data_IF_749477426280
#
_entry.id   IF_749477426280
#
_cell.length_a   1.000
_cell.length_b   1.000
_cell.length_c   1.000
_cell.angle_alpha   90.00
_cell.angle_beta   90.00
_cell.angle_gamma   90.00
#
_symmetry.space_group_name_H-M   'P 1'
#
loop_
_entity.id
_entity.type
_entity.pdbx_description
1 polymer ?
#
# COMPACT_ATOMS: atom_id res chain seq x y z
N UNK A 1 41.39 41.62 44.67
CA UNK A 1 41.76 41.29 43.51
C UNK A 1 40.32 40.19 43.08
N UNK A 2 39.16 40.67 42.83
CA UNK A 2 37.88 39.43 42.31
C UNK A 2 37.99 39.45 40.84
N UNK A 3 38.74 38.73 40.13
CA UNK A 3 37.81 38.61 39.00
C UNK A 3 36.86 37.97 38.77
N UNK A 4 36.17 38.59 37.46
CA UNK A 4 34.58 38.29 37.16
C UNK A 4 35.34 37.12 36.35
N UNK A 5 34.16 36.25 36.25
CA UNK A 5 34.16 35.23 35.48
C UNK A 5 32.86 35.34 34.63
N UNK A 6 32.36 35.94 33.44
CA UNK A 6 31.18 35.79 32.66
C UNK A 6 31.30 34.44 32.04
N UNK A 7 30.79 33.22 32.11
CA UNK A 7 30.66 32.55 30.96
C UNK A 7 29.84 32.59 30.12
N UNK A 8 29.70 32.69 28.51
CA UNK A 8 28.73 33.18 27.53
C UNK A 8 28.09 31.68 27.45
N UNK A 9 27.05 31.67 27.97
CA UNK A 9 26.65 30.17 27.15
C UNK A 9 25.95 30.31 26.08
N UNK A 10 26.16 29.80 25.56
CA UNK A 10 25.84 29.27 23.74
C UNK A 10 24.56 28.41 23.79
N UNK A 11 23.37 29.05 23.71
CA UNK A 11 21.93 28.21 23.60
C UNK A 11 21.96 27.61 22.30
N UNK A 12 22.71 26.26 21.97
CA UNK A 12 22.26 25.64 20.70
C UNK A 12 20.45 25.29 20.29
N UNK A 13 19.56 26.50 19.98
CA UNK A 13 18.63 26.02 19.35
C UNK A 13 18.30 25.12 18.55
N UNK A 14 17.88 23.90 18.85
CA UNK A 14 16.96 22.51 18.49
C UNK A 14 16.02 22.96 17.11
N UNK A 15 15.63 23.57 15.91
CA UNK A 15 14.32 23.56 15.21
C UNK A 15 14.44 22.32 15.19
N UNK A 16 13.40 22.26 15.92
CA UNK A 16 12.20 20.69 15.69
C UNK A 16 11.22 21.19 14.24
N UNK A 17 11.55 20.34 12.77
CA UNK A 17 11.23 20.93 11.60
C UNK A 17 9.30 19.83 12.17
N UNK A 18 8.70 20.27 12.14
CA UNK A 18 6.87 19.50 12.07
C UNK A 18 6.42 19.11 10.79
N UNK A 19 7.01 17.75 10.54
CA UNK A 19 6.35 17.54 9.13
C UNK A 19 4.96 17.94 9.16
N UNK A 20 4.33 18.64 7.83
CA UNK A 20 2.56 19.00 8.17
C UNK A 20 2.22 17.68 7.45
N UNK A 21 1.26 17.31 8.10
CA UNK A 21 0.36 16.03 7.04
C UNK A 21 -0.70 16.75 6.38
N UNK A 22 -0.86 16.22 5.25
CA UNK A 22 -2.07 16.60 3.67
C UNK A 22 -2.88 16.02 3.48
N UNK A 23 -3.64 16.26 3.06
CA UNK A 23 -4.72 15.22 2.44
C UNK A 23 -4.22 14.63 1.20
N UNK A 24 -4.91 13.27 0.57
CA UNK A 24 -4.38 12.82 -0.50
C UNK A 24 -5.19 12.97 -1.58
N UNK A 25 -5.08 13.66 -2.70
CA UNK A 25 -5.60 13.71 -3.65
C UNK A 25 -6.02 12.97 -4.42
N UNK A 26 -7.28 12.71 -5.10
CA UNK A 26 -8.05 11.82 -5.61
C UNK A 26 -7.27 11.71 -7.10
N UNK A 27 -6.42 10.43 -7.45
CA UNK A 27 -5.62 10.28 -8.58
C UNK A 27 -6.60 10.07 -9.81
N UNK A 28 -6.24 10.53 -10.93
CA UNK A 28 -7.34 10.94 -12.23
C UNK A 28 -6.72 10.29 -13.26
N UNK A 29 -5.60 9.79 -13.46
CA UNK A 29 -4.72 9.79 -14.87
C UNK A 29 -3.96 8.46 -14.61
N UNK A 30 -4.58 7.27 -13.98
CA UNK A 30 -4.66 6.19 -14.09
C UNK A 30 -4.44 4.95 -15.32
N UNK A 31 -3.82 4.25 -16.01
CA UNK A 31 -3.98 3.51 -17.33
C UNK A 31 -4.60 2.09 -16.98
N UNK A 32 -6.31 2.33 -17.85
CA UNK A 32 -6.83 1.38 -17.56
C UNK A 32 -6.30 -0.42 -17.53
N UNK A 33 -5.46 -0.17 -18.74
CA UNK A 33 -4.92 -1.51 -19.24
C UNK A 33 -3.56 -2.33 -18.70
N UNK A 34 -3.30 -1.19 -17.74
CA UNK A 34 -1.81 -1.52 -16.46
C UNK A 34 -2.47 -2.35 -15.93
N UNK A 35 -2.12 -3.54 -15.29
CA UNK A 35 -2.67 -4.55 -14.51
C UNK A 35 -1.21 -5.08 -13.72
N UNK A 36 -1.51 -4.68 -12.17
CA UNK A 36 -0.65 -5.44 -11.46
C UNK A 36 -0.76 -6.21 -10.70
N UNK A 37 -0.15 -7.66 -10.52
CA UNK A 37 -0.63 -8.85 -9.31
C UNK A 37 0.48 -8.44 -8.11
N UNK A 38 -0.14 -9.15 -7.44
CA UNK A 38 0.59 -9.25 -5.69
C UNK A 38 0.09 -10.83 -5.19
N UNK A 39 0.91 -12.32 -5.45
CA UNK A 39 0.75 -13.46 -5.25
C UNK A 39 1.13 -13.01 -3.69
N UNK A 40 0.29 -13.83 -2.47
CA UNK A 40 0.81 -14.31 -0.90
C UNK A 40 1.59 -15.30 -1.04
N UNK A 41 2.87 -14.72 -0.07
CA UNK A 41 3.67 -16.56 -0.08
C UNK A 41 3.11 -17.62 0.60
N UNK A 42 3.94 -18.76 0.09
CA UNK A 42 3.72 -20.00 0.89
C UNK A 42 4.26 -19.93 1.83
N UNK A 43 3.67 -19.54 3.09
CA UNK A 43 4.73 -19.52 4.45
C UNK A 43 4.09 -20.56 5.61
N UNK A 44 4.88 -21.57 6.13
CA UNK A 44 4.30 -22.75 6.88
C UNK A 44 3.61 -22.02 8.31
N UNK A 45 4.36 -20.38 8.61
CA UNK A 45 3.55 -19.70 9.75
C UNK A 45 2.15 -18.99 9.12
N UNK A 46 1.88 -18.86 7.98
CA UNK A 46 0.37 -18.50 7.83
C UNK A 46 -0.29 -19.20 6.96
N UNK A 47 -1.55 -19.76 7.46
CA UNK A 47 -2.53 -20.34 6.29
C UNK A 47 -3.40 -19.24 5.07
N UNK A 48 -3.06 -17.96 5.25
CA UNK A 48 -3.84 -17.21 4.25
C UNK A 48 -2.68 -17.30 2.64
N UNK A 49 -3.76 -17.49 1.82
CA UNK A 49 -3.19 -17.70 0.19
C UNK A 49 -3.89 -16.92 -0.41
N UNK A 50 -3.43 -16.38 -1.49
CA UNK A 50 -4.60 -15.83 -3.09
C UNK A 50 -3.85 -14.88 -3.23
N UNK A 51 -4.47 -13.54 -3.97
CA UNK A 51 -3.80 -12.66 -4.54
C UNK A 51 -4.44 -11.25 -4.68
N UNK A 52 -3.94 -10.51 -4.74
CA UNK A 52 -4.31 -8.82 -5.40
C UNK A 52 -4.23 -8.95 -6.39
N UNK A 53 -5.57 -8.30 -7.53
CA UNK A 53 -5.22 -7.92 -9.12
C UNK A 53 -5.56 -6.91 -9.03
N UNK A 54 -5.00 -5.72 -9.52
CA UNK A 54 -4.82 -3.92 -9.65
C UNK A 54 -4.86 -3.70 -10.74
N UNK A 55 -6.31 -2.80 -11.30
CA UNK A 55 -5.97 -2.30 -12.40
C UNK A 55 -6.75 -0.50 -12.53
N UNK A 56 -6.57 0.00 -13.59
CA UNK A 56 -6.85 1.14 -13.21
C UNK A 56 -8.64 1.11 -13.82
N UNK A 57 -9.06 2.20 -12.93
CA UNK A 57 -10.66 2.08 -14.17
C UNK A 57 -10.62 2.99 -15.08
N UNK A 58 -11.59 2.63 -15.97
CA UNK A 58 -11.83 2.80 -17.24
C UNK A 58 -11.76 4.53 -17.50
N UNK A 59 -12.17 5.76 -16.64
CA UNK A 59 -12.51 6.82 -16.30
C UNK A 59 -11.01 7.45 -16.03
N UNK A 60 -9.73 6.67 -15.75
CA UNK A 60 -8.64 6.84 -15.25
C UNK A 60 -8.67 7.78 -14.01
N UNK A 61 -9.62 7.46 -12.88
CA UNK A 61 -9.92 7.80 -11.31
C UNK A 61 -9.64 6.68 -10.72
N UNK A 62 -8.59 6.49 -10.24
CA UNK A 62 -8.59 5.66 -9.43
C UNK A 62 -8.27 4.04 -9.96
N UNK A 63 -8.16 3.14 -8.85
CA UNK A 63 -7.10 2.21 -8.93
C UNK A 63 -8.33 0.83 -8.53
N UNK A 64 -8.72 -0.65 -9.28
CA UNK A 64 -10.10 -1.36 -9.21
C UNK A 64 -9.49 -2.22 -8.34
N UNK A 65 -9.32 -2.84 -7.37
CA UNK A 65 -8.68 -3.73 -6.83
C UNK A 65 -9.62 -5.21 -6.32
N UNK A 66 -8.86 -6.27 -7.26
CA UNK A 66 -9.69 -7.34 -6.79
C UNK A 66 -9.01 -8.10 -6.06
N UNK A 67 -9.53 -8.60 -4.79
CA UNK A 67 -8.60 -9.32 -3.82
C UNK A 67 -9.41 -10.88 -3.78
N UNK A 68 -8.96 -11.66 -3.58
CA UNK A 68 -9.16 -13.07 -3.95
C UNK A 68 -8.30 -13.61 -2.98
N UNK A 69 -8.95 -14.31 -1.12
CA UNK A 69 -8.04 -14.91 -0.41
C UNK A 69 -8.44 -16.34 0.21
N UNK A 70 -7.99 -17.41 0.65
CA UNK A 70 -8.27 -18.57 0.92
C UNK A 70 -7.58 -18.90 2.56
N UNK A 71 -8.21 -19.59 3.12
CA UNK A 71 -7.43 -19.77 4.63
C UNK A 71 -7.30 -18.76 5.65
N UNK A 72 -8.17 -18.09 5.51
CA UNK A 72 -8.97 -16.80 6.37
C UNK A 72 -8.67 -17.34 7.76
N UNK A 73 -8.56 -17.28 8.97
CA UNK A 73 -9.04 -17.75 10.33
C UNK A 73 -10.07 -17.02 10.53
N UNK A 74 -11.22 -18.24 11.35
CA UNK A 74 -12.56 -17.96 11.13
C UNK A 74 -12.98 -17.34 12.26
N UNK A 75 -11.93 -16.71 13.36
CA UNK A 75 -12.35 -16.21 14.41
C UNK A 75 -11.64 -14.78 14.76
N UNK A 76 -10.93 -13.95 13.79
CA UNK A 76 -10.65 -12.82 13.34
C UNK A 76 -10.63 -12.46 12.50
N UNK A 77 -10.20 -10.79 12.33
CA UNK A 77 -10.31 -10.08 10.98
C UNK A 77 -8.78 -9.60 10.35
N UNK A 78 -8.72 -9.54 9.75
CA UNK A 78 -7.31 -9.01 8.91
C UNK A 78 -6.97 -8.01 8.27
N UNK A 79 -6.53 -6.96 8.92
CA UNK A 79 -5.96 -6.02 7.95
C UNK A 79 -4.64 -6.68 6.91
N UNK A 80 -5.31 -5.08 6.11
CA UNK A 80 -4.45 -5.60 4.70
C UNK A 80 -4.03 -3.79 4.59
N UNK A 81 -2.64 -3.54 4.49
CA UNK A 81 -2.00 -2.23 3.74
C UNK A 81 -0.65 -2.45 2.41
N UNK A 82 -1.22 -1.19 1.93
CA UNK A 82 0.14 -1.59 0.67
C UNK A 82 1.61 -1.07 1.56
N UNK A 83 2.66 -1.32 1.94
CA UNK A 83 4.11 -0.83 2.49
C UNK A 83 4.41 -0.26 1.41
N UNK A 84 5.90 0.55 2.14
CA UNK A 84 6.19 1.19 0.94
C UNK A 84 7.62 0.59 0.71
N UNK A 85 7.95 0.05 0.87
CA UNK A 85 8.92 -1.11 0.07
C UNK A 85 8.83 -2.72 -0.65
N UNK A 86 8.96 -3.61 -1.36
CA UNK A 86 9.28 -4.74 -1.46
C UNK A 86 9.30 -5.40 -0.55
N UNK A 87 8.79 -6.44 -0.55
CA UNK A 87 9.27 -7.67 0.22
C UNK A 87 10.88 -7.91 -0.66
N UNK A 88 11.56 -8.08 0.23
CA UNK A 88 12.66 -9.11 0.00
C UNK A 88 13.01 -10.36 -0.42
N UNK A 89 14.10 -10.93 -0.83
CA UNK A 89 14.21 -11.90 -1.32
C UNK A 89 14.09 -13.39 -0.50
N UNK A 90 14.40 -12.86 1.04
CA UNK A 90 14.24 -13.82 2.07
C UNK A 90 12.65 -14.09 2.34
N UNK A 91 11.82 -13.25 1.70
CA UNK A 91 10.15 -13.23 2.29
C UNK A 91 10.42 -12.43 3.40
N UNK A 92 11.00 -11.65 3.86
CA UNK A 92 10.53 -11.11 5.45
C UNK A 92 9.43 -10.09 5.19
N UNK A 93 7.94 -10.36 5.91
CA UNK A 93 7.27 -8.99 5.49
C UNK A 93 7.58 -8.04 6.58
N UNK A 94 8.47 -7.83 7.44
CA UNK A 94 8.84 -6.64 8.37
C UNK A 94 9.46 -5.69 7.44
N UNK A 95 10.48 -6.14 6.52
CA UNK A 95 11.54 -5.82 5.56
C UNK A 95 10.56 -4.93 4.72
N UNK A 96 9.52 -4.39 4.59
CA UNK A 96 8.78 -3.62 4.21
C UNK A 96 8.54 -2.40 4.15
N UNK A 97 8.90 -2.40 5.50
CA UNK A 97 8.39 -0.90 6.41
C UNK A 97 7.27 -0.31 6.59
N UNK A 98 6.97 0.67 6.74
CA UNK A 98 5.88 1.31 7.44
C UNK A 98 4.88 1.36 5.91
N UNK A 99 3.57 1.86 6.13
CA UNK A 99 2.68 1.76 5.29
C UNK A 99 2.81 3.03 3.98
N UNK A 100 2.53 2.56 2.89
CA UNK A 100 2.92 4.17 1.61
C UNK A 100 2.04 4.92 2.12
N UNK A 101 2.35 5.93 2.63
CA UNK A 101 2.16 7.44 3.31
C UNK A 101 2.94 8.26 3.00
N UNK A 102 2.79 9.01 1.70
CA UNK A 102 3.69 9.91 0.70
C UNK A 102 2.89 11.33 1.62
N UNK A 103 2.13 11.39 2.01
CA UNK A 103 1.21 12.41 2.69
C UNK A 103 1.36 12.38 4.40
N UNK A 104 2.25 11.44 4.95
CA UNK A 104 2.43 11.78 6.44
C UNK A 104 1.47 11.81 7.71
N UNK A 105 0.06 11.05 6.98
CA UNK A 105 -0.56 11.11 7.76
C UNK A 105 -0.77 10.55 8.96
N UNK A 106 0.08 9.30 9.29
CA UNK A 106 0.68 8.38 9.94
C UNK A 106 -0.77 7.48 10.48
N UNK A 107 -0.55 6.67 11.48
CA UNK A 107 -1.63 5.59 12.24
C UNK A 107 -2.83 5.71 12.53
N UNK A 108 -2.82 7.26 13.72
CA UNK A 108 -3.61 7.78 14.69
C UNK A 108 -3.64 9.04 14.23
N UNK A 109 -5.13 9.46 14.57
CA UNK A 109 -6.25 8.62 14.39
C UNK A 109 -6.34 7.34 13.69
N UNK A 110 -7.01 6.41 13.77
CA UNK A 110 -7.48 5.15 12.76
C UNK A 110 -8.77 5.65 11.27
N UNK A 111 -8.42 5.26 10.27
CA UNK A 111 -8.95 5.54 9.15
C UNK A 111 -10.15 5.95 8.94
N UNK A 112 -10.87 7.44 8.73
CA UNK A 112 -12.42 7.70 9.07
C UNK A 112 -12.88 7.36 7.19
N UNK A 113 -13.35 6.68 7.44
CA UNK A 113 -14.07 6.32 5.58
C UNK A 113 -15.08 7.74 5.33
N UNK A 114 -15.54 8.65 6.14
CA UNK A 114 -16.14 9.42 5.70
C UNK A 114 -15.16 11.01 5.55
N UNK A 115 -14.01 10.26 5.79
CA UNK A 115 -13.10 11.78 4.70
C UNK A 115 -11.23 10.80 4.31
N UNK A 116 -11.88 9.78 3.59
CA UNK A 116 -10.83 8.93 3.33
C UNK A 116 -9.67 9.73 2.62
N UNK A 117 -9.43 10.75 2.14
CA UNK A 117 -8.46 11.74 1.81
C UNK A 117 -7.13 12.18 2.94
N UNK A 118 -7.80 11.63 3.97
CA UNK A 118 -6.84 11.84 5.37
C UNK A 118 -6.66 10.40 5.67
N UNK A 119 -6.79 9.24 4.93
CA UNK A 119 -6.00 8.55 5.68
C UNK A 119 -4.70 8.16 4.91
N UNK A 120 -3.79 7.13 5.18
CA UNK A 120 -2.94 7.03 4.50
C UNK A 120 -2.85 6.17 3.43
N UNK A 121 -1.99 6.44 1.98
CA UNK A 121 -2.65 5.74 0.95
C UNK A 121 -2.58 4.59 0.80
N UNK A 122 -1.79 3.73 1.52
CA UNK A 122 -1.61 2.43 1.76
C UNK A 122 -2.90 2.47 2.88
N UNK A 123 -3.25 2.80 3.52
CA UNK A 123 -4.55 1.85 4.52
C UNK A 123 -5.66 1.59 3.50
N UNK A 124 -5.65 0.81 3.21
CA UNK A 124 -6.61 -0.17 2.59
C UNK A 124 -7.85 -0.96 3.12
N UNK A 125 -7.80 -1.25 4.33
CA UNK A 125 -8.38 -1.58 5.16
C UNK A 125 -9.41 -0.97 5.75
N UNK A 126 -8.30 0.04 6.34
CA UNK A 126 -9.33 1.27 6.99
C UNK A 126 -10.20 2.27 5.53
N UNK A 127 -9.82 2.21 4.74
CA UNK A 127 -10.69 2.71 3.83
C UNK A 127 -11.73 1.59 3.42
N UNK A 128 -11.79 0.38 2.88
CA UNK A 128 -12.51 -0.73 1.98
C UNK A 128 -13.16 -1.63 3.04
N UNK A 129 -12.72 -1.62 4.63
CA UNK A 129 -12.82 -2.48 5.32
C UNK A 129 -12.04 -3.98 5.47
N UNK A 130 -11.90 -4.45 6.84
CA UNK A 130 -11.01 -5.57 6.77
C UNK A 130 -11.26 -6.89 6.47
N UNK A 131 -9.99 -7.86 5.98
CA UNK A 131 -10.82 -9.04 5.54
C UNK A 131 -11.57 -9.82 6.56
N UNK A 132 -13.13 -10.40 6.38
CA UNK A 132 -13.64 -11.27 7.54
C UNK A 132 -14.11 -12.62 6.47
N UNK A 133 -14.19 -13.14 7.28
CA UNK A 133 -15.05 -14.72 6.41
C UNK A 133 -15.45 -15.66 7.42
N UNK A 134 -16.82 -16.35 6.76
CA UNK A 134 -17.24 -17.45 8.17
C UNK A 134 -16.45 -19.03 7.60
N UNK A 135 -15.98 -18.96 6.13
CA UNK A 135 -15.69 -20.33 5.45
C UNK A 135 -14.68 -20.19 5.27
N UNK A 136 -13.37 -19.54 5.51
CA UNK A 136 -11.85 -18.79 5.17
C UNK A 136 -12.05 -18.36 4.12
N UNK A 137 -12.56 -18.61 2.83
CA UNK A 137 -12.59 -18.01 1.60
C UNK A 137 -13.21 -16.23 1.65
N UNK A 138 -12.39 -15.37 0.92
CA UNK A 138 -12.82 -13.86 0.65
C UNK A 138 -12.27 -13.35 -0.81
N UNK A 139 -13.65 -12.69 -1.61
CA UNK A 139 -13.55 -12.21 -2.64
C UNK A 139 -14.03 -11.29 -2.76
N UNK A 140 -13.62 -10.15 -2.85
CA UNK A 140 -14.25 -8.59 -3.37
C UNK A 140 -13.99 -7.76 -4.13
N UNK A 141 -14.04 -7.07 -5.08
CA UNK A 141 -13.84 -6.23 -5.89
C UNK A 141 -14.37 -4.77 -5.18
N UNK A 142 -13.47 -3.82 -5.11
CA UNK A 142 -13.54 -2.36 -4.39
C UNK A 142 -12.70 -1.31 -5.99
N UNK A 143 -12.66 0.13 -5.40
CA UNK A 143 -12.00 0.80 -5.79
C UNK A 143 -11.74 1.94 -5.02
N UNK A 144 -10.34 2.35 -4.93
CA UNK A 144 -9.23 3.04 -4.41
C UNK A 144 -9.06 4.14 -5.37
N UNK A 145 -9.28 5.55 -4.88
CA UNK A 145 -9.38 6.41 -5.36
C UNK A 145 -7.93 7.71 -5.18
N UNK A 146 -6.72 6.97 -4.43
CA UNK A 146 -5.83 7.75 -4.02
C UNK A 146 -4.67 6.90 -4.18
N UNK A 147 -4.29 5.70 -4.92
CA UNK A 147 -3.29 4.33 -5.48
C UNK A 147 -3.25 5.18 -6.85
N UNK A 148 -2.37 5.29 -7.29
CA UNK A 148 -1.39 5.54 -8.32
C UNK A 148 -0.24 3.93 -9.26
N UNK A 149 -1.66 3.76 -10.26
CA UNK A 149 -0.39 2.51 -11.34
C UNK A 149 0.16 3.43 -12.41
N UNK A 150 0.76 4.84 -12.57
CA UNK A 150 1.65 6.03 -13.24
C UNK A 150 3.33 5.80 -12.53
N UNK A 151 3.83 5.29 -12.99
CA UNK A 151 5.47 5.19 -12.48
C UNK A 151 6.20 6.63 -11.96
N UNK A 152 6.41 6.50 -11.42
CA UNK A 152 7.35 7.84 -10.98
C UNK A 152 5.97 9.05 -9.80
N UNK A 153 5.15 8.74 -9.96
CA UNK A 153 4.47 9.38 -8.92
C UNK A 153 4.16 8.72 -7.43
N UNK A 154 4.24 9.73 -6.43
CA UNK A 154 4.41 9.79 -5.08
C UNK A 154 3.15 8.63 -4.48
N UNK A 155 2.24 8.01 -5.25
CA UNK A 155 1.19 7.05 -4.85
C UNK A 155 1.42 5.68 -5.94
N UNK A 156 2.60 5.93 -6.57
CA UNK A 156 2.66 4.46 -7.50
C UNK A 156 2.82 3.38 -6.57
N UNK A 157 2.06 2.19 -6.64
CA UNK A 157 2.10 1.06 -5.73
C UNK A 157 2.50 0.51 -6.45
N UNK A 158 3.26 0.00 -7.65
CA UNK A 158 3.60 -0.80 -8.59
C UNK A 158 4.54 -1.52 -8.54
N UNK A 159 5.93 -0.76 -8.02
CA UNK A 159 6.92 -1.18 -7.09
C UNK A 159 6.75 -1.88 -5.80
N UNK A 160 5.69 -1.85 -5.22
CA UNK A 160 5.55 -1.92 -3.21
C UNK A 160 5.29 -3.03 -3.39
N UNK A 161 4.67 -3.73 -1.99
CA UNK A 161 4.40 -4.81 -1.36
C UNK A 161 2.51 -4.83 -0.90
N UNK A 162 1.98 -5.51 -0.50
CA UNK A 162 0.80 -6.03 0.26
C UNK A 162 1.11 -6.36 1.25
N UNK A 163 0.97 -6.16 2.39
CA UNK A 163 0.87 -7.33 3.66
C UNK A 163 -0.24 -7.31 4.36
N UNK A 164 -0.85 -8.43 4.76
CA UNK A 164 -1.78 -8.57 5.62
C UNK A 164 -1.21 -9.10 7.33
N UNK A 165 -2.08 -8.17 8.00
CA UNK A 165 -1.42 -8.09 9.80
C UNK A 165 -3.12 -8.72 10.31
N UNK A 166 -3.15 -9.79 11.97
CA UNK A 166 -3.35 -9.39 12.54
C UNK A 166 -4.00 -8.38 13.59
N UNK A 167 -4.99 -8.69 14.13
CA UNK A 167 -5.53 -7.33 14.62
C UNK A 167 -4.37 -6.18 15.79
N UNK A 168 -3.68 -7.42 16.14
CA UNK A 168 -2.06 -6.93 17.20
C UNK A 168 -1.11 -6.12 16.47
N UNK A 169 -1.18 -6.01 14.45
CA UNK A 169 -0.67 -5.70 14.02
C UNK A 169 0.43 -6.78 13.72
N UNK A 170 0.60 -8.02 13.68
CA UNK A 170 1.46 -8.90 13.31
C UNK A 170 1.66 -9.12 12.23
N UNK A 171 2.62 -8.99 11.24
CA UNK A 171 2.31 -9.32 9.85
C UNK A 171 2.74 -10.94 9.71
N UNK A 172 1.68 -11.14 8.67
CA UNK A 172 1.49 -13.07 8.94
C UNK A 172 1.57 -13.24 7.30
N UNK A 173 1.21 -12.39 6.51
CA UNK A 173 2.03 -13.05 4.70
C UNK A 173 1.89 -11.65 4.18
N UNK A 174 2.57 -11.69 2.76
CA UNK A 174 2.81 -10.34 2.17
C UNK A 174 3.34 -11.18 0.76
N UNK A 175 3.10 -9.80 -0.22
CA UNK A 175 3.54 -10.52 -1.80
C UNK A 175 3.65 -8.79 -2.28
N UNK A 176 4.82 -9.17 -3.26
CA UNK A 176 5.51 -7.68 -4.04
C UNK A 176 3.94 -7.74 -5.44
N UNK A 177 3.77 -6.49 -5.81
CA UNK A 177 2.67 -6.13 -6.90
C UNK A 177 4.16 -6.14 -7.89
N UNK A 178 3.80 -6.92 -9.37
CA UNK A 178 4.40 -7.40 -10.37
C UNK A 178 3.57 -6.68 -11.64
N UNK A 179 3.85 -6.24 -12.72
CA UNK A 179 3.52 -5.94 -14.00
C UNK A 179 2.94 -7.08 -14.38
N UNK A 180 1.82 -7.45 -14.94
CA UNK A 180 1.12 -8.57 -15.53
C UNK A 180 0.61 -7.98 -16.89
N UNK A 181 0.35 -7.43 -17.08
CA UNK A 181 0.01 -6.27 -18.51
C UNK A 181 0.44 -4.79 -18.88
N UNK A 182 0.47 -4.34 -19.80
CA UNK A 182 0.08 -2.97 -20.07
C UNK A 182 -0.11 -2.51 -21.76
N UNK A 183 -0.39 -1.30 -22.09
CA UNK A 183 -0.66 -1.24 -23.08
C UNK A 183 0.66 -1.28 -24.53
N UNK A 184 1.73 -1.17 -23.72
CA UNK A 184 3.04 -1.25 -24.91
C UNK A 184 3.18 -2.45 -24.98
N UNK A 185 3.11 -3.72 -23.70
CA UNK A 185 3.29 -4.74 -24.13
C UNK A 185 1.79 -5.55 -25.16
N UNK A 186 0.69 -5.22 -25.12
CA UNK A 186 -0.57 -5.24 -25.87
C UNK A 186 -0.26 -5.21 -27.46
N UNK A 187 0.39 -3.94 -27.59
CA UNK A 187 0.92 -2.87 -28.34
C UNK A 187 1.81 -3.96 -29.39
N UNK A 188 3.00 -4.08 -28.68
CA UNK A 188 3.89 -5.36 -29.46
C UNK A 188 3.51 -6.62 -29.80
N UNK A 189 2.35 -6.82 -28.82
CA UNK A 189 1.37 -8.49 -29.17
C UNK A 189 0.63 -8.58 -30.64
N UNK A 190 0.29 -6.96 -31.05
CA UNK A 190 -0.25 -6.92 -31.70
C UNK A 190 0.31 -7.01 -33.21
N UNK A 191 1.39 -6.21 -33.08
CA UNK A 191 2.08 -5.66 -34.22
C UNK A 191 3.15 -6.91 -34.62
N UNK A 192 2.74 -8.13 -33.83
CA UNK A 192 3.56 -9.35 -34.13
C UNK A 192 2.95 -10.27 -34.88
N UNK A 193 1.26 -10.74 -34.61
CA UNK A 193 0.48 -11.17 -35.12
C UNK A 193 0.30 -10.22 -36.79
N UNK A 194 -0.08 -9.03 -37.04
CA UNK A 194 -0.07 -8.50 -38.50
C UNK A 194 1.42 -9.04 -39.11
N UNK A 195 2.23 -9.68 -39.20
CA UNK A 195 3.32 -10.13 -39.87
C UNK A 195 3.13 -11.86 -40.20
N UNK A 196 2.23 -11.82 -41.33
CA UNK A 196 1.80 -13.17 -41.59
C UNK A 196 1.83 -12.41 -43.31
#
# INVERSE_FOLDING_TARGET
MLSKFLAAGATLALFFSSAIALDAPVIKDNQPQTVYEAVFQDKDNSTVRGKYTAYGADDGIGIHFRVTLTGVPKDTFLNYHIHDKPVPEDGNCYSTGGHLDPYLRGDQPPCNTTVPETCQVGDISGKHGPVWTADGDFDVLYRDFFLSNVKDTVAFFGNRSVVIHLPDNKRINCGNFHLVSDEEEMGKEAKKDQGC
#
